data_IF_377053975147
#
_entry.id   IF_377053975147
#
_cell.length_a   1.000
_cell.length_b   1.000
_cell.length_c   1.000
_cell.angle_alpha   90.00
_cell.angle_beta   90.00
_cell.angle_gamma   90.00
#
_symmetry.space_group_name_H-M   'P 1'
#
loop_
_entity.id
_entity.type
_entity.pdbx_description
1 polymer ?
#
# COMPACT_ATOMS: atom_id res chain seq x y z
N UNK A 1 -4.02 -20.04 45.77
CA UNK A 1 -5.70 -20.23 46.24
C UNK A 1 -6.49 -19.33 45.65
N UNK A 2 -7.11 -19.25 44.41
CA UNK A 2 -8.42 -18.50 44.63
C UNK A 2 -9.04 -18.96 43.16
N UNK A 3 -10.35 -19.96 43.34
CA UNK A 3 -11.23 -20.33 42.78
C UNK A 3 -11.66 -20.20 40.86
N UNK A 4 -11.56 -20.69 40.48
CA UNK A 4 -12.50 -21.10 38.95
C UNK A 4 -14.12 -20.73 39.29
N UNK A 5 -14.52 -20.10 38.00
CA UNK A 5 -15.84 -20.20 37.36
C UNK A 5 -15.83 -20.67 36.10
N UNK A 6 -16.48 -21.38 35.78
CA UNK A 6 -16.73 -21.75 34.39
C UNK A 6 -18.11 -21.23 33.89
N UNK A 7 -18.40 -21.53 32.07
CA UNK A 7 -19.89 -20.97 32.31
C UNK A 7 -19.92 -21.97 30.96
N UNK A 8 -21.19 -23.25 31.32
CA UNK A 8 -21.11 -24.01 30.13
C UNK A 8 -21.90 -23.40 29.23
N UNK A 9 -21.96 -23.85 27.70
CA UNK A 9 -22.69 -23.63 26.33
C UNK A 9 -24.28 -23.49 26.80
N UNK A 10 -25.00 -23.44 24.72
CA UNK A 10 -26.24 -23.46 24.77
C UNK A 10 -25.82 -23.76 23.57
N UNK A 11 -25.98 -25.15 22.64
CA UNK A 11 -26.43 -25.27 21.38
C UNK A 11 -27.70 -25.37 21.57
N UNK A 12 -28.25 -24.74 20.28
CA UNK A 12 -29.59 -25.28 19.99
C UNK A 12 -29.53 -25.18 17.87
N UNK A 13 -29.72 -26.48 18.02
CA UNK A 13 -30.14 -26.29 16.24
C UNK A 13 -31.50 -26.21 16.26
N UNK A 14 -32.15 -26.33 14.79
CA UNK A 14 -33.46 -26.03 14.74
C UNK A 14 -33.40 -26.90 13.07
N UNK A 15 -34.16 -27.43 13.53
CA UNK A 15 -34.41 -28.50 12.31
C UNK A 15 -36.16 -28.60 11.72
N UNK A 16 -36.63 -28.34 10.81
CA UNK A 16 -38.35 -28.25 10.34
C UNK A 16 -38.51 -28.41 9.18
N UNK A 17 -38.42 -29.43 7.85
CA UNK A 17 -39.50 -30.39 8.36
C UNK A 17 -40.46 -30.03 7.09
N UNK A 18 -40.26 -30.64 5.59
CA UNK A 18 -41.49 -31.34 4.79
C UNK A 18 -42.94 -30.46 4.78
N UNK A 19 -43.05 -30.43 3.59
CA UNK A 19 -44.77 -30.91 2.84
C UNK A 19 -45.51 -29.74 1.87
N UNK A 20 -45.53 -30.36 1.06
CA UNK A 20 -46.66 -29.76 -0.11
C UNK A 20 -46.75 -30.25 -1.42
N UNK A 21 -47.66 -31.10 -1.49
CA UNK A 21 -48.28 -32.11 -2.96
C UNK A 21 -49.94 -31.12 -3.05
N UNK A 22 -49.75 -31.18 -3.95
CA UNK A 22 -51.12 -30.90 -4.88
C UNK A 22 -51.27 -29.60 -6.29
N UNK A 23 -51.62 -30.09 -7.40
CA UNK A 23 -53.28 -30.45 -7.49
C UNK A 23 -53.05 -30.13 -8.94
N UNK A 24 -54.13 -31.73 -9.54
CA UNK A 24 -53.74 -32.07 -11.05
C UNK A 24 -55.29 -31.30 -11.49
N UNK A 25 -55.05 -30.56 -12.82
CA UNK A 25 -55.95 -30.16 -13.52
C UNK A 25 -55.76 -29.83 -15.68
N UNK A 26 -56.39 -31.40 -15.71
CA UNK A 26 -57.49 -31.12 -17.37
C UNK A 26 -56.52 -30.70 -18.55
N UNK A 27 -56.47 -32.06 -19.57
CA UNK A 27 -56.19 -32.32 -20.54
C UNK A 27 -57.22 -30.76 -21.44
N UNK A 28 -55.77 -30.58 -22.50
CA UNK A 28 -56.40 -29.99 -24.01
C UNK A 28 -55.52 -30.58 -24.93
N UNK A 29 -56.53 -31.25 -26.02
CA UNK A 29 -55.38 -32.02 -26.82
C UNK A 29 -55.42 -30.91 -28.40
N UNK A 30 -54.97 -30.34 -28.89
CA UNK A 30 -54.60 -30.10 -30.45
C UNK A 30 -54.09 -29.17 -31.05
N UNK A 31 -52.21 -29.60 -31.38
CA UNK A 31 -51.95 -29.51 -32.35
C UNK A 31 -49.83 -29.83 -32.58
N UNK A 32 -50.26 -30.72 -33.68
CA UNK A 32 -48.69 -31.02 -33.98
C UNK A 32 -47.92 -30.07 -34.23
N UNK A 33 -46.86 -29.06 -34.16
CA UNK A 33 -46.25 -28.32 -34.82
C UNK A 33 -44.60 -29.20 -34.30
N UNK A 34 -44.11 -30.02 -35.56
CA UNK A 34 -42.90 -30.59 -34.85
C UNK A 34 -41.60 -29.46 -35.36
N UNK A 35 -41.59 -28.74 -34.61
CA UNK A 35 -40.25 -28.14 -34.64
C UNK A 35 -39.24 -28.49 -33.64
N UNK A 36 -38.56 -29.46 -34.22
CA UNK A 36 -37.28 -29.92 -33.42
C UNK A 36 -36.59 -28.81 -32.18
N UNK A 37 -36.42 -28.87 -31.20
CA UNK A 37 -35.90 -27.45 -30.41
C UNK A 37 -34.61 -27.89 -30.74
N UNK A 38 -33.92 -26.69 -31.70
CA UNK A 38 -32.58 -26.85 -31.64
C UNK A 38 -31.73 -26.87 -30.30
N UNK A 39 -30.54 -27.61 -29.75
CA UNK A 39 -29.83 -27.85 -28.86
C UNK A 39 -29.52 -26.56 -28.29
N UNK A 40 -29.97 -25.80 -27.17
CA UNK A 40 -29.20 -25.03 -26.68
C UNK A 40 -27.78 -24.96 -26.51
N UNK A 41 -27.13 -24.06 -26.97
CA UNK A 41 -25.70 -24.14 -27.26
C UNK A 41 -24.90 -24.75 -25.95
N UNK A 42 -23.74 -25.86 -26.16
CA UNK A 42 -23.31 -26.12 -24.98
C UNK A 42 -22.83 -25.04 -23.94
N UNK A 43 -22.54 -25.10 -22.85
CA UNK A 43 -22.31 -24.00 -21.78
C UNK A 43 -20.65 -23.91 -22.18
N UNK A 44 -20.94 -22.49 -22.61
CA UNK A 44 -19.67 -22.21 -23.34
C UNK A 44 -18.53 -22.43 -21.99
N UNK A 45 -17.33 -22.98 -22.43
CA UNK A 45 -16.29 -23.88 -21.40
C UNK A 45 -15.23 -22.55 -21.05
N UNK A 46 -15.42 -21.40 -21.89
CA UNK A 46 -14.83 -20.52 -21.75
C UNK A 46 -15.19 -19.64 -20.73
N UNK A 47 -14.19 -18.72 -19.36
CA UNK A 47 -14.67 -17.85 -18.36
C UNK A 47 -15.44 -16.79 -19.34
N UNK A 48 -16.45 -15.82 -18.91
CA UNK A 48 -16.44 -14.44 -19.16
C UNK A 48 -15.44 -13.49 -19.13
N UNK A 49 -15.45 -12.20 -20.23
CA UNK A 49 -14.39 -11.63 -19.80
C UNK A 49 -14.33 -10.70 -18.48
N UNK A 50 -15.49 -10.57 -17.80
CA UNK A 50 -15.12 -10.12 -16.54
C UNK A 50 -14.99 -10.78 -15.54
N UNK A 51 -15.25 -11.98 -15.59
CA UNK A 51 -14.12 -12.69 -14.42
C UNK A 51 -13.08 -13.01 -14.70
N UNK A 52 -12.61 -12.81 -15.91
CA UNK A 52 -11.02 -13.15 -16.11
C UNK A 52 -10.46 -11.40 -15.57
N UNK A 53 -11.18 -10.28 -15.55
CA UNK A 53 -10.76 -9.45 -15.41
C UNK A 53 -10.97 -9.35 -13.95
N UNK A 54 -12.03 -9.46 -13.05
CA UNK A 54 -11.92 -9.76 -11.89
C UNK A 54 -11.12 -10.66 -10.84
N UNK A 55 -10.79 -11.95 -11.80
CA UNK A 55 -9.27 -12.65 -11.38
C UNK A 55 -7.76 -11.88 -11.27
N UNK A 56 -7.91 -11.30 -12.51
CA UNK A 56 -6.65 -10.41 -12.40
C UNK A 56 -6.47 -9.31 -11.37
N UNK A 57 -7.66 -8.62 -11.13
CA UNK A 57 -7.40 -7.07 -10.23
C UNK A 57 -7.08 -8.15 -8.57
N UNK A 58 -8.27 -9.40 -8.74
CA UNK A 58 -8.03 -10.16 -7.31
C UNK A 58 -6.50 -10.59 -7.46
N UNK A 59 -5.64 -11.18 -8.49
CA UNK A 59 -3.93 -11.52 -8.37
C UNK A 59 -3.44 -10.20 -8.00
N UNK A 60 -3.38 -8.81 -8.36
CA UNK A 60 -2.99 -7.78 -8.70
C UNK A 60 -3.24 -7.21 -7.39
N UNK A 61 -4.21 -7.56 -6.12
CA UNK A 61 -4.36 -7.14 -4.64
C UNK A 61 -3.53 -7.57 -3.68
N UNK A 62 -3.63 -9.53 -4.67
CA UNK A 62 -2.95 -10.56 -3.85
C UNK A 62 -1.19 -10.02 -3.72
N UNK A 63 -1.22 -9.52 -4.88
CA UNK A 63 0.52 -8.66 -4.92
C UNK A 63 0.77 -7.83 -4.19
N UNK A 64 0.19 -6.46 -4.46
CA UNK A 64 0.32 -5.72 -3.54
C UNK A 64 0.08 -6.02 -2.07
N UNK A 65 -0.49 -6.86 -1.41
CA UNK A 65 -0.14 -7.28 -0.18
C UNK A 65 0.98 -8.13 0.44
N UNK A 66 1.05 -8.83 -1.02
CA UNK A 66 2.79 -9.29 -0.43
C UNK A 66 3.82 -8.49 -0.44
N UNK A 67 3.72 -7.87 -1.73
CA UNK A 67 4.58 -6.57 -1.85
C UNK A 67 4.54 -5.61 -0.19
N UNK A 68 3.74 -4.77 0.23
CA UNK A 68 3.46 -4.14 0.92
C UNK A 68 4.26 -5.43 2.33
N UNK A 69 3.79 -6.35 2.82
CA UNK A 69 4.55 -7.30 3.75
C UNK A 69 6.02 -7.06 3.33
N UNK A 70 6.29 -7.16 2.59
CA UNK A 70 7.65 -7.74 1.81
C UNK A 70 8.81 -6.01 2.52
N UNK A 71 8.18 -4.94 1.86
CA UNK A 71 8.57 -3.40 1.82
C UNK A 71 8.80 -3.46 3.73
N UNK A 72 7.35 -3.37 4.54
CA UNK A 72 7.26 -3.49 5.48
C UNK A 72 8.21 -4.15 6.26
N UNK A 73 8.76 -5.07 6.07
CA UNK A 73 9.95 -5.66 6.67
C UNK A 73 11.39 -5.30 6.66
N UNK A 74 11.63 -5.08 5.23
CA UNK A 74 12.61 -4.51 4.93
C UNK A 74 13.34 -2.65 5.60
N UNK A 75 11.75 -2.43 5.54
CA UNK A 75 12.01 -0.96 6.45
C UNK A 75 12.23 -1.15 7.38
N UNK A 76 12.01 -2.14 8.50
CA UNK A 76 12.08 -2.13 9.75
C UNK A 76 13.35 -2.78 10.25
N UNK A 77 13.39 -3.42 9.07
CA UNK A 77 15.61 -4.02 9.14
C UNK A 77 16.07 -3.08 9.15
N UNK A 78 16.12 -1.92 7.81
CA UNK A 78 16.23 -0.28 8.02
C UNK A 78 16.60 0.25 8.85
N UNK A 79 15.51 0.52 9.57
CA UNK A 79 15.16 1.14 11.07
C UNK A 79 16.23 0.57 12.14
N UNK A 80 16.44 -0.85 12.10
CA UNK A 80 16.93 -1.18 13.33
C UNK A 80 18.69 -1.29 12.85
N UNK A 81 18.91 -1.92 11.90
CA UNK A 81 20.24 -2.05 11.04
C UNK A 81 20.96 -0.58 11.26
N UNK A 82 20.29 0.79 10.67
CA UNK A 82 20.85 2.25 10.99
C UNK A 82 22.23 1.71 11.97
N UNK A 83 23.17 2.42 11.76
CA UNK A 83 24.77 2.37 12.45
C UNK A 83 24.94 4.04 13.18
N UNK A 84 23.69 4.68 13.26
CA UNK A 84 24.01 6.09 13.60
C UNK A 84 23.88 6.26 15.33
N UNK A 85 25.26 7.02 15.80
CA UNK A 85 25.45 6.55 17.30
C UNK A 85 24.40 8.17 17.84
N UNK A 86 23.72 8.68 17.04
CA UNK A 86 22.65 9.40 17.29
C UNK A 86 21.19 9.14 17.31
N UNK A 87 20.82 7.65 16.43
CA UNK A 87 19.70 7.17 16.75
C UNK A 87 18.61 7.99 16.11
N UNK A 88 19.24 8.87 15.45
CA UNK A 88 18.35 9.82 14.70
C UNK A 88 18.33 9.85 13.10
N UNK A 89 18.55 8.65 12.30
CA UNK A 89 18.39 8.25 10.81
C UNK A 89 17.64 7.28 11.12
N UNK A 90 17.64 6.17 12.56
CA UNK A 90 16.42 4.87 12.63
C UNK A 90 15.34 6.02 13.25
N UNK A 91 15.42 6.91 13.45
CA UNK A 91 14.28 7.86 14.33
C UNK A 91 13.55 8.44 12.94
N UNK A 92 14.27 9.11 11.83
CA UNK A 92 13.76 9.66 10.96
C UNK A 92 13.36 8.69 9.74
N UNK A 93 13.73 7.15 9.59
CA UNK A 93 13.26 6.38 8.64
C UNK A 93 11.67 6.09 9.62
N UNK A 94 11.77 5.48 10.81
CA UNK A 94 10.60 5.04 11.39
C UNK A 94 9.32 6.06 11.35
N UNK A 95 9.71 7.39 11.54
CA UNK A 95 8.74 8.28 11.13
C UNK A 95 8.17 8.63 9.83
N UNK A 96 9.20 8.28 8.92
CA UNK A 96 8.56 7.87 7.25
C UNK A 96 7.81 6.75 7.31
N UNK A 97 8.08 5.37 7.64
CA UNK A 97 7.50 4.20 7.49
C UNK A 97 5.83 4.53 8.09
N UNK A 98 5.83 5.32 9.37
CA UNK A 98 4.83 5.24 10.22
C UNK A 98 3.54 6.34 9.63
N UNK A 99 4.34 7.29 8.57
CA UNK A 99 3.28 8.00 7.96
C UNK A 99 3.06 7.07 6.36
N UNK A 100 3.71 6.30 5.90
CA UNK A 100 3.72 5.66 4.83
C UNK A 100 2.14 4.53 5.05
N UNK A 101 3.15 3.80 5.54
CA UNK A 101 3.15 2.62 5.71
C UNK A 101 0.86 2.62 5.61
N UNK A 102 0.35 3.40 6.74
CA UNK A 102 -1.30 3.27 7.16
C UNK A 102 -1.42 3.87 5.46
N UNK A 103 -1.21 4.82 4.84
CA UNK A 103 -1.53 4.98 3.36
C UNK A 103 -1.48 3.79 2.57
N UNK A 104 -0.63 3.29 2.23
CA UNK A 104 -0.45 2.01 1.65
C UNK A 104 -1.91 0.66 1.80
N UNK A 105 -1.94 0.39 3.02
CA UNK A 105 -2.74 0.02 3.56
C UNK A 105 -4.02 0.05 2.75
N UNK A 106 -4.30 1.21 3.13
CA UNK A 106 -5.84 1.92 2.50
C UNK A 106 -5.86 2.11 1.18
N UNK A 107 -4.92 2.46 0.54
CA UNK A 107 -4.66 2.11 -0.68
C UNK A 107 -5.17 0.92 -1.59
N UNK A 108 -4.76 -0.62 -0.33
CA UNK A 108 -5.02 -1.76 -1.27
C UNK A 108 -6.98 -1.97 -0.24
N UNK A 109 -6.85 -1.57 0.81
CA UNK A 109 -8.27 -1.56 0.84
C UNK A 109 -9.35 -0.84 0.26
N UNK A 110 -9.12 0.05 -0.24
CA UNK A 110 -9.66 0.98 -1.70
C UNK A 110 -9.75 -0.56 -3.11
N UNK A 111 -8.75 -0.62 -3.28
CA UNK A 111 -8.83 -1.12 -4.65
C UNK A 111 -9.27 -2.87 -4.16
N UNK A 112 -9.62 -3.56 -3.14
CA UNK A 112 -10.16 -4.76 -3.02
C UNK A 112 -11.61 -3.79 -2.50
N UNK A 113 -12.34 -2.85 -1.97
CA UNK A 113 -13.41 -2.11 -2.29
C UNK A 113 -14.14 -2.37 -3.05
N UNK A 114 -13.06 -1.20 -3.88
CA UNK A 114 -13.67 -1.24 -5.45
C UNK A 114 -14.00 -2.60 -6.57
N UNK A 115 -13.61 -3.26 -5.83
CA UNK A 115 -13.49 -4.93 -6.70
C UNK A 115 -15.08 -5.92 -6.29
N UNK A 116 -15.90 -5.34 -7.35
CA UNK A 116 -17.75 -6.28 -7.63
C UNK A 116 -17.62 -7.87 -7.48
N UNK A 117 -18.43 -8.20 -7.57
CA UNK A 117 -18.99 -9.96 -6.62
C UNK A 117 -18.42 -10.35 -8.13
N UNK A 118 -17.55 -11.49 -7.98
CA UNK A 118 -17.24 -12.19 -9.37
C UNK A 118 -18.56 -13.17 -10.04
N UNK A 119 -19.41 -13.70 -9.24
CA UNK A 119 -20.17 -14.60 -9.35
C UNK A 119 -20.12 -15.84 -9.02
N UNK A 120 -18.90 -15.74 -8.34
CA UNK A 120 -18.75 -17.12 -8.04
C UNK A 120 -18.31 -17.38 -6.46
N UNK A 121 -19.58 -18.05 -5.75
CA UNK A 121 -19.80 -17.93 -4.41
C UNK A 121 -18.87 -17.69 -3.52
N UNK A 122 -17.87 -19.12 -3.94
CA UNK A 122 -16.09 -19.29 -3.11
C UNK A 122 -15.21 -18.20 -3.24
N UNK A 123 -15.29 -17.40 -4.58
CA UNK A 123 -14.27 -16.43 -4.98
C UNK A 123 -14.72 -15.62 -4.07
N UNK A 124 -16.23 -14.63 -4.19
CA UNK A 124 -16.94 -13.85 -3.21
C UNK A 124 -16.56 -13.75 -1.38
N UNK A 125 -16.77 -14.92 -0.82
CA UNK A 125 -16.45 -15.25 0.57
C UNK A 125 -14.75 -14.88 0.54
N UNK A 126 -14.19 -15.03 -0.36
CA UNK A 126 -12.53 -15.08 -0.54
C UNK A 126 -12.45 -13.51 -0.71
N UNK A 127 -13.00 -12.62 -1.35
CA UNK A 127 -13.08 -11.64 -1.31
C UNK A 127 -13.23 -10.49 -0.16
N UNK A 128 -14.22 -11.17 0.37
CA UNK A 128 -15.26 -10.36 1.64
C UNK A 128 -14.73 -10.80 2.73
N UNK A 129 -13.70 -11.97 2.56
CA UNK A 129 -12.64 -12.10 4.17
C UNK A 129 -11.60 -11.36 3.94
N UNK A 130 -10.95 -10.91 2.86
CA UNK A 130 -9.61 -10.16 2.29
C UNK A 130 -9.95 -8.63 2.44
N UNK A 131 -11.19 -8.26 2.20
CA UNK A 131 -11.90 -6.79 2.61
C UNK A 131 -11.67 -6.90 4.12
N UNK A 132 -12.42 -7.48 4.65
CA UNK A 132 -12.82 -7.36 5.94
C UNK A 132 -11.55 -7.70 6.68
N UNK A 133 -10.16 -7.92 6.58
CA UNK A 133 -9.06 -8.43 7.18
C UNK A 133 -8.27 -7.25 7.10
N UNK A 134 -8.09 -6.49 5.85
CA UNK A 134 -7.60 -5.64 5.14
C UNK A 134 -8.26 -3.81 6.14
N UNK A 135 -9.19 -4.05 5.67
CA UNK A 135 -10.21 -2.81 6.44
C UNK A 135 -9.69 -3.16 7.81
N UNK A 136 -9.73 -4.02 8.73
CA UNK A 136 -9.94 -4.27 10.44
C UNK A 136 -7.76 -3.75 10.48
N UNK A 137 -7.33 -4.12 9.54
CA UNK A 137 -5.95 -3.31 9.71
C UNK A 137 -5.59 -1.96 9.71
N UNK A 138 -6.46 -1.77 8.85
CA UNK A 138 -6.58 0.57 8.23
C UNK A 138 -7.06 0.76 9.52
N UNK A 139 -8.19 0.58 9.83
CA UNK A 139 -8.36 1.01 10.83
C UNK A 139 -7.83 1.01 12.20
N UNK A 140 -6.80 0.48 12.63
CA UNK A 140 -5.94 -0.09 13.81
C UNK A 140 -4.77 0.92 13.17
N UNK A 141 -4.21 0.76 12.32
CA UNK A 141 -3.65 1.92 12.21
C UNK A 141 -3.65 3.55 11.62
N UNK A 142 -4.86 3.90 11.56
CA UNK A 142 -5.20 5.14 11.58
C UNK A 142 -5.57 5.77 13.08
N UNK A 143 -5.83 4.79 13.66
CA UNK A 143 -6.54 4.61 15.13
C UNK A 143 -5.35 5.03 16.01
N UNK A 144 -3.79 4.66 15.49
CA UNK A 144 -2.63 4.60 16.10
C UNK A 144 -2.07 6.36 15.59
N UNK A 145 -2.10 7.40 16.30
CA UNK A 145 -1.95 8.67 16.38
C UNK A 145 -0.62 8.87 15.98
N UNK A 146 -0.26 9.78 14.78
CA UNK A 146 1.36 9.97 14.78
C UNK A 146 1.90 11.20 15.59
N UNK A 147 1.24 11.85 16.58
CA UNK A 147 1.30 12.37 17.46
C UNK A 147 2.01 12.01 18.66
N UNK A 148 1.97 10.64 19.35
CA UNK A 148 2.63 10.34 20.37
C UNK A 148 3.42 9.29 20.66
N UNK A 149 4.31 9.47 19.19
CA UNK A 149 4.75 8.40 18.89
C UNK A 149 6.54 8.64 18.63
N UNK A 150 6.68 10.22 18.94
CA UNK A 150 8.02 10.37 18.18
C UNK A 150 9.43 9.53 19.06
N UNK A 151 9.01 9.93 20.42
CA UNK A 151 9.87 9.18 21.57
C UNK A 151 10.01 7.90 21.38
N UNK A 152 8.88 6.74 20.76
CA UNK A 152 9.12 5.63 20.74
C UNK A 152 8.74 5.33 19.46
N UNK A 153 9.25 5.81 18.20
CA UNK A 153 9.41 5.73 16.83
C UNK A 153 9.19 3.95 15.80
N UNK A 154 10.31 3.81 16.70
CA UNK A 154 11.09 2.54 16.45
C UNK A 154 10.06 1.34 16.79
N UNK A 155 9.77 1.46 18.24
CA UNK A 155 8.60 0.48 19.01
C UNK A 155 7.29 0.55 17.88
N UNK A 156 7.07 1.42 18.19
CA UNK A 156 5.58 1.97 17.09
C UNK A 156 5.91 1.19 15.48
N UNK A 157 6.99 0.86 15.21
CA UNK A 157 6.98 0.48 13.39
C UNK A 157 7.24 -0.73 13.59
N UNK A 158 7.93 -1.18 14.76
CA UNK A 158 7.29 -2.68 14.83
C UNK A 158 5.99 -3.25 15.29
N UNK A 159 5.32 -2.37 15.89
CA UNK A 159 3.93 -2.85 16.03
C UNK A 159 3.07 -2.49 14.95
N UNK A 160 3.29 -1.66 14.18
CA UNK A 160 2.82 -1.18 12.68
C UNK A 160 3.15 -2.43 11.72
N UNK A 161 4.78 -3.10 11.69
CA UNK A 161 5.23 -3.82 10.78
C UNK A 161 4.38 -5.81 11.10
N UNK A 162 4.40 -5.74 12.45
CA UNK A 162 3.51 -6.70 12.89
C UNK A 162 1.96 -6.91 13.00
N UNK A 163 1.48 -5.64 12.47
CA UNK A 163 -0.23 -5.50 12.09
C UNK A 163 0.00 -5.92 10.19
N UNK A 164 1.09 -5.16 9.56
CA UNK A 164 0.84 -5.48 8.16
C UNK A 164 1.67 -6.97 7.75
N UNK A 165 1.96 -7.44 8.88
CA UNK A 165 2.57 -8.57 8.23
C UNK A 165 1.08 -9.81 8.79
N UNK A 166 -0.07 -9.40 9.60
CA UNK A 166 -0.89 -9.98 9.75
C UNK A 166 -1.49 -10.45 8.56
N UNK A 167 -1.31 -9.63 6.97
CA UNK A 167 -2.28 -9.60 6.15
C UNK A 167 -2.06 -10.71 5.20
N UNK A 168 -1.90 -11.50 5.79
CA UNK A 168 -1.62 -12.73 4.75
C UNK A 168 -3.42 -13.55 4.05
N UNK A 169 -3.16 -14.00 3.28
CA UNK A 169 -4.62 -14.36 2.59
C UNK A 169 -5.19 -15.37 3.11
N UNK A 170 -6.36 -15.34 3.20
CA UNK A 170 -7.22 -16.50 3.91
C UNK A 170 -7.25 -17.83 2.88
N UNK A 171 -7.34 -19.02 4.43
CA UNK A 171 -7.51 -20.33 3.53
C UNK A 171 -8.77 -20.39 3.11
N UNK A 172 -9.46 -20.69 1.94
CA UNK A 172 -8.58 -21.17 0.72
C UNK A 172 -8.36 -19.88 0.05
N UNK A 173 -7.00 -20.26 -0.42
CA UNK A 173 -6.64 -18.79 -1.15
C UNK A 173 -7.03 -19.13 -2.78
N UNK A 174 -7.10 -18.04 -3.23
CA UNK A 174 -7.45 -18.25 -4.89
C UNK A 174 -6.55 -19.40 -5.42
N UNK A 175 -5.41 -19.68 -5.35
CA UNK A 175 -4.83 -20.91 -5.97
C UNK A 175 -5.43 -22.26 -5.97
N UNK A 176 -6.08 -22.23 -4.19
CA UNK A 176 -6.69 -23.15 -3.74
C UNK A 176 -8.20 -23.42 -4.51
N UNK A 177 -8.77 -22.31 -4.38
CA UNK A 177 -10.25 -22.16 -5.22
C UNK A 177 -10.22 -22.92 -6.69
N UNK A 178 -9.23 -22.38 -7.29
CA UNK A 178 -9.08 -23.14 -8.67
C UNK A 178 -8.58 -24.25 -9.11
N UNK A 179 -8.42 -25.24 -8.37
CA UNK A 179 -8.04 -26.83 -8.09
C UNK A 179 -9.76 -26.95 -7.85
N UNK A 180 -10.62 -26.24 -7.49
CA UNK A 180 -12.30 -26.93 -7.24
C UNK A 180 -13.21 -26.18 -7.80
N UNK A 181 -12.90 -25.09 -8.86
CA UNK A 181 -14.01 -24.51 -9.69
C UNK A 181 -13.54 -24.35 -10.79
N UNK A 182 -13.43 -25.10 -11.87
CA UNK A 182 -13.27 -25.29 -13.10
C UNK A 182 -13.42 -23.69 -13.92
N UNK A 183 -14.55 -23.17 -14.11
CA UNK A 183 -14.51 -21.61 -14.67
C UNK A 183 -13.79 -20.65 -13.77
N UNK A 184 -12.93 -20.89 -12.73
CA UNK A 184 -12.32 -19.83 -11.90
C UNK A 184 -10.87 -20.20 -12.49
N UNK A 185 -10.16 -21.67 -12.42
CA UNK A 185 -9.24 -22.23 -13.13
C UNK A 185 -9.13 -21.56 -14.85
N UNK A 186 -10.03 -21.56 -15.29
CA UNK A 186 -10.03 -20.87 -16.55
C UNK A 186 -9.99 -19.46 -16.55
N UNK A 187 -10.43 -18.67 -15.90
CA UNK A 187 -10.32 -17.53 -15.98
C UNK A 187 -9.05 -17.18 -15.44
N UNK A 188 -8.48 -18.01 -13.90
CA UNK A 188 -7.06 -17.88 -13.77
C UNK A 188 -5.84 -18.00 -14.49
N UNK A 189 -5.87 -18.66 -15.67
CA UNK A 189 -4.91 -19.19 -16.61
C UNK A 189 -5.10 -17.85 -17.56
N UNK A 190 -6.16 -17.42 -18.46
CA UNK A 190 -6.07 -16.56 -18.58
C UNK A 190 -5.76 -14.95 -18.34
N UNK A 191 -6.06 -14.58 -17.04
CA UNK A 191 -5.72 -13.35 -16.21
C UNK A 191 -3.89 -13.01 -16.56
N UNK A 192 -3.51 -12.07 -17.00
CA UNK A 192 -2.01 -11.62 -17.05
C UNK A 192 -1.32 -11.38 -15.65
N UNK A 193 -2.37 -11.42 -15.08
CA UNK A 193 -1.81 -10.83 -13.68
C UNK A 193 -1.32 -11.70 -12.69
N UNK A 194 -1.97 -13.12 -12.86
CA UNK A 194 -1.83 -14.31 -11.83
C UNK A 194 -1.04 -14.74 -12.74
N UNK A 195 -0.09 -14.66 -13.63
CA UNK A 195 0.67 -15.17 -14.08
C UNK A 195 1.85 -15.66 -13.83
N UNK A 196 3.33 -16.15 -13.52
CA UNK A 196 4.11 -16.31 -12.74
C UNK A 196 5.16 -15.03 -12.98
N UNK A 197 5.58 -14.24 -12.54
CA UNK A 197 6.54 -13.23 -12.61
C UNK A 197 5.87 -11.90 -13.15
N UNK A 198 4.85 -12.28 -13.29
CA UNK A 198 3.79 -10.38 -13.50
C UNK A 198 4.65 -9.79 -11.85
N UNK A 199 4.37 -8.35 -12.52
CA UNK A 199 5.02 -7.29 -11.61
C UNK A 199 3.86 -6.35 -12.03
N UNK A 200 3.13 -5.56 -11.24
CA UNK A 200 2.38 -4.32 -11.18
C UNK A 200 3.08 -3.84 -12.31
N UNK A 201 2.76 -3.23 -13.02
CA UNK A 201 3.28 -1.85 -13.57
C UNK A 201 3.10 -0.77 -12.53
N UNK A 202 4.59 -0.27 -12.31
CA UNK A 202 4.73 0.22 -10.74
C UNK A 202 3.32 1.35 -10.77
N UNK A 203 2.57 1.73 -10.05
CA UNK A 203 1.24 1.97 -9.53
C UNK A 203 0.98 3.06 -10.53
N UNK A 204 0.12 3.53 -11.35
CA UNK A 204 -0.26 4.63 -11.77
C UNK A 204 -0.99 5.53 -10.67
N UNK A 205 -0.28 5.97 -9.71
CA UNK A 205 -1.12 6.40 -8.65
C UNK A 205 -0.57 7.67 -8.37
N UNK A 206 0.47 8.52 -9.13
CA UNK A 206 0.90 9.90 -9.30
C UNK A 206 1.08 10.19 -10.61
N UNK A 207 0.02 10.40 -11.64
CA UNK A 207 -0.17 11.28 -12.92
C UNK A 207 1.26 12.38 -13.08
N UNK A 208 2.19 12.34 -12.31
CA UNK A 208 3.39 12.98 -12.55
C UNK A 208 4.77 11.94 -13.07
N UNK A 209 4.42 11.84 -14.26
CA UNK A 209 5.91 11.28 -14.82
C UNK A 209 6.82 12.06 -14.14
N UNK A 210 7.41 11.27 -13.09
CA UNK A 210 8.83 11.49 -12.44
C UNK A 210 9.53 11.56 -13.65
N UNK A 211 9.94 13.12 -12.87
CA UNK A 211 11.18 14.11 -13.86
C UNK A 211 11.67 13.10 -14.21
N UNK A 212 12.46 12.78 -15.55
CA UNK A 212 13.65 11.72 -16.10
C UNK A 212 14.59 12.30 -14.73
N UNK A 213 15.04 11.00 -13.94
CA UNK A 213 16.35 11.49 -12.79
C UNK A 213 17.41 12.28 -13.62
N UNK A 214 17.56 13.13 -13.63
CA UNK A 214 18.92 14.21 -14.24
C UNK A 214 20.06 13.65 -13.95
N UNK A 215 19.98 12.90 -14.85
CA UNK A 215 21.06 12.07 -15.47
C UNK A 215 22.40 12.89 -15.43
N UNK A 216 22.45 14.02 -15.73
CA UNK A 216 23.11 14.97 -15.91
C UNK A 216 24.26 14.90 -14.65
N UNK A 217 25.06 15.69 -14.47
CA UNK A 217 25.96 15.81 -13.57
C UNK A 217 25.14 17.12 -12.66
N UNK A 218 25.18 17.14 -11.17
CA UNK A 218 24.88 17.98 -10.13
C UNK A 218 25.02 19.32 -11.07
N UNK A 219 24.47 20.05 -10.95
CA UNK A 219 24.96 21.78 -11.62
C UNK A 219 25.59 22.24 -10.30
N UNK A 220 26.37 23.53 -10.85
CA UNK A 220 27.34 24.02 -9.74
C UNK A 220 26.48 24.71 -9.13
N UNK A 221 26.75 24.56 -8.01
CA UNK A 221 26.06 25.42 -6.80
C UNK A 221 26.53 26.86 -6.66
N UNK A 222 26.22 28.09 -6.86
CA UNK A 222 27.09 29.11 -6.67
C UNK A 222 27.87 29.14 -5.52
N UNK A 223 27.66 28.96 -3.93
CA UNK A 223 28.47 29.13 -2.60
C UNK A 223 29.04 27.21 -2.48
N UNK A 224 28.68 26.68 -3.99
CA UNK A 224 29.31 25.17 -3.39
C UNK A 224 29.56 24.57 -2.28
N UNK A 225 30.19 24.00 -1.47
CA UNK A 225 30.10 23.42 0.26
C UNK A 225 30.14 24.73 1.06
N UNK A 226 30.48 25.93 0.97
CA UNK A 226 30.18 27.01 1.76
C UNK A 226 29.35 27.45 2.57
N UNK A 227 28.43 26.68 3.38
CA UNK A 227 27.35 26.44 3.86
C UNK A 227 27.29 28.10 4.59
N UNK A 228 28.34 28.51 5.47
CA UNK A 228 28.40 29.80 5.91
C UNK A 228 27.78 31.25 5.03
N UNK A 229 27.72 30.92 3.77
CA UNK A 229 26.98 31.63 3.05
C UNK A 229 26.06 32.01 3.00
N UNK A 230 24.78 31.30 3.53
CA UNK A 230 23.56 30.68 3.87
C UNK A 230 23.09 31.76 5.06
N UNK A 231 23.90 32.72 6.24
CA UNK A 231 23.66 32.88 7.17
C UNK A 231 22.56 34.49 7.10
N UNK A 232 22.67 35.01 5.69
CA UNK A 232 21.88 35.89 5.43
C UNK A 232 20.01 35.54 4.93
N UNK A 233 20.13 33.88 4.85
CA UNK A 233 19.03 33.64 4.67
C UNK A 233 18.85 33.27 2.86
N UNK A 234 20.16 33.96 1.83
CA UNK A 234 20.01 33.29 0.66
C UNK A 234 21.49 33.05 0.12
N UNK A 235 21.45 31.88 -0.03
CA UNK A 235 22.77 30.99 -0.99
C UNK A 235 21.59 29.68 -1.85
N UNK A 236 23.45 29.33 -2.41
CA UNK A 236 22.72 27.88 -3.02
C UNK A 236 24.19 27.57 -2.47
N UNK A 237 24.10 26.17 -1.98
CA UNK A 237 25.18 24.97 -1.49
C UNK A 237 25.12 23.74 -2.34
N UNK A 238 26.09 23.40 -2.29
CA UNK A 238 25.93 21.61 -2.34
C UNK A 238 26.21 20.33 -1.01
N UNK A 239 24.96 20.09 -0.69
CA UNK A 239 25.12 18.85 0.54
C UNK A 239 25.67 17.46 -0.60
N UNK A 240 26.79 16.79 0.03
CA UNK A 240 26.76 15.50 -0.58
C UNK A 240 26.35 14.30 0.10
N UNK A 241 25.94 14.43 1.80
CA UNK A 241 25.48 13.50 2.43
C UNK A 241 24.54 14.10 3.58
N UNK A 242 25.38 14.95 4.79
CA UNK A 242 24.83 15.63 5.59
C UNK A 242 25.28 17.17 5.62
N UNK A 243 24.83 17.68 6.71
CA UNK A 243 24.93 19.21 6.68
C UNK A 243 24.04 19.97 7.72
N UNK A 244 25.11 20.63 8.70
CA UNK A 244 24.08 21.91 9.44
C UNK A 244 24.23 23.37 8.58
N UNK A 245 23.20 23.44 8.18
CA UNK A 245 23.03 24.81 7.53
C UNK A 245 22.68 25.67 8.65
N UNK A 246 23.06 26.97 8.90
CA UNK A 246 22.60 28.32 10.03
C UNK A 246 21.94 29.35 8.49
N UNK A 247 21.51 29.06 8.12
CA UNK A 247 20.19 30.23 7.39
C UNK A 247 19.73 31.13 8.03
N UNK A 248 19.65 32.25 8.32
CA UNK A 248 18.83 33.69 8.76
C UNK A 248 18.58 33.56 10.35
N UNK A 249 19.42 32.72 11.01
CA UNK A 249 19.27 32.03 12.20
C UNK A 249 18.46 30.74 12.82
N UNK A 250 17.88 30.39 11.53
CA UNK A 250 17.47 28.72 11.62
C UNK A 250 18.33 27.91 11.44
N UNK A 251 18.67 27.00 12.04
CA UNK A 251 19.43 26.11 11.92
C UNK A 251 18.59 24.80 11.12
N UNK A 252 19.09 24.37 10.02
CA UNK A 252 18.83 23.17 8.83
C UNK A 252 19.61 22.06 9.46
N UNK A 253 19.64 21.09 9.46
CA UNK A 253 20.15 20.07 9.09
C UNK A 253 19.83 19.30 8.30
N UNK A 254 20.16 18.86 7.45
CA UNK A 254 20.43 17.92 6.02
C UNK A 254 20.84 17.03 5.93
N UNK A 255 20.15 16.31 5.09
CA UNK A 255 20.45 14.99 5.28
C UNK A 255 19.91 14.63 3.75
N UNK A 256 21.07 13.91 2.47
CA UNK A 256 21.00 13.52 1.55
C UNK A 256 20.54 11.86 1.21
N UNK A 257 19.62 11.38 0.82
CA UNK A 257 19.80 10.05 0.17
C UNK A 257 19.99 10.07 -1.23
N UNK A 258 19.83 8.89 -1.30
CA UNK A 258 19.83 8.43 -3.34
C UNK A 258 18.50 9.04 -3.60
N UNK A 259 17.39 9.42 -3.22
CA UNK A 259 16.39 9.72 -3.57
C UNK A 259 15.49 10.67 -3.37
N UNK A 260 15.94 11.24 -1.54
CA UNK A 260 14.98 12.27 -1.21
C UNK A 260 16.32 13.10 -0.61
N UNK A 261 15.97 14.18 -0.27
CA UNK A 261 16.63 15.15 1.05
C UNK A 261 15.26 15.13 2.28
N UNK A 262 16.23 15.37 3.35
CA UNK A 262 15.59 15.47 4.17
C UNK A 262 16.08 16.28 4.91
N UNK A 263 15.09 17.96 5.53
CA UNK A 263 15.74 18.85 6.26
C UNK A 263 14.97 18.78 7.80
N UNK A 264 15.46 19.29 8.67
CA UNK A 264 15.15 19.13 10.08
C UNK A 264 15.39 20.86 10.94
N UNK A 265 14.46 20.98 11.14
CA UNK A 265 14.89 22.14 12.26
C UNK A 265 13.78 22.38 13.42
N UNK A 266 13.79 22.89 14.37
CA UNK A 266 12.96 23.24 15.78
C UNK A 266 12.24 21.89 15.68
N UNK A 267 12.97 20.93 15.50
CA UNK A 267 11.94 19.49 15.86
C UNK A 267 11.00 18.88 14.89
N UNK A 268 10.85 19.80 13.92
CA UNK A 268 10.14 19.40 12.50
C UNK A 268 10.61 18.92 11.15
N UNK A 269 10.51 17.57 11.14
CA UNK A 269 11.05 17.01 9.57
C UNK A 269 10.64 17.12 8.60
N UNK A 270 10.92 17.39 7.23
CA UNK A 270 10.58 17.50 6.12
C UNK A 270 11.32 17.03 4.68
N UNK A 271 10.75 15.78 4.13
CA UNK A 271 11.75 15.37 3.37
C UNK A 271 11.02 15.87 1.71
N UNK A 272 11.76 15.84 0.65
CA UNK A 272 11.71 16.31 -0.41
C UNK A 272 12.22 15.25 -1.26
N UNK A 273 11.25 14.50 -2.34
CA UNK A 273 12.07 13.91 -3.54
C UNK A 273 12.31 14.49 -4.81
N UNK A 274 13.53 14.34 -5.13
CA UNK A 274 14.05 14.65 -6.10
C UNK A 274 14.32 16.12 -6.57
N UNK A 275 14.69 16.90 -7.82
CA UNK A 275 14.82 17.95 -7.68
C UNK A 275 13.32 19.02 -8.23
N UNK A 276 13.61 20.41 -7.31
CA UNK A 276 12.25 21.20 -7.51
C UNK A 276 11.33 20.86 -6.16
N UNK A 277 11.69 20.70 -5.48
CA UNK A 277 11.01 20.37 -4.27
C UNK A 277 10.97 22.06 -3.37
N UNK A 278 10.55 22.13 -2.41
CA UNK A 278 10.36 23.16 -1.23
C UNK A 278 9.86 23.40 -0.29
N UNK A 279 10.82 23.17 0.88
CA UNK A 279 10.69 23.22 2.58
C UNK A 279 10.48 25.14 2.53
N UNK A 280 9.40 24.74 3.67
CA UNK A 280 9.42 26.23 4.28
C UNK A 280 9.66 26.04 5.41
N UNK A 281 10.60 26.94 6.87
CA UNK A 281 10.64 27.16 7.75
C UNK A 281 9.88 28.22 8.30
N UNK A 282 9.81 28.64 9.58
CA UNK A 282 9.99 29.42 10.39
C UNK A 282 10.41 30.92 9.89
N UNK A 283 9.92 31.95 10.39
CA UNK A 283 10.98 33.44 9.68
C UNK A 283 10.79 33.36 8.44
N UNK A 284 10.05 33.10 7.63
CA UNK A 284 9.90 32.81 6.17
C UNK A 284 11.34 32.57 5.40
N UNK A 285 11.98 31.67 5.94
CA UNK A 285 13.18 30.84 5.15
C UNK A 285 12.08 29.68 4.41
N UNK A 286 12.77 29.38 3.17
CA UNK A 286 12.67 29.05 2.26
C UNK A 286 14.23 27.80 1.83
N UNK A 287 13.88 26.90 1.71
CA UNK A 287 15.04 25.93 1.24
C UNK A 287 14.19 25.49 -0.32
N UNK A 288 14.90 25.67 -1.54
CA UNK A 288 14.65 24.86 -2.75
C UNK A 288 15.78 23.80 -3.04
N UNK A 289 14.98 22.28 -3.23
CA UNK A 289 15.75 21.17 -4.18
C UNK A 289 16.31 22.05 -5.71
N UNK A 290 17.05 22.17 -6.08
CA UNK A 290 17.55 22.81 -7.22
C UNK A 290 17.70 21.89 -8.57
N UNK A 291 18.79 20.47 -7.67
CA UNK A 291 18.91 19.20 -8.00
C UNK A 291 19.55 18.29 -6.62
N UNK A 292 19.15 16.94 -7.19
CA UNK A 292 19.66 15.85 -6.46
C UNK A 292 20.04 14.73 -7.41
N UNK A 293 21.13 13.94 -6.83
CA UNK A 293 21.14 12.44 -7.40
C UNK A 293 22.32 11.63 -6.70
N UNK A 294 22.49 10.42 -7.12
CA UNK A 294 23.68 9.82 -5.78
C UNK A 294 24.90 10.44 -5.46
N UNK A 295 24.70 11.71 -6.04
CA UNK A 295 26.29 12.40 -5.31
C UNK A 295 26.06 13.63 -4.37
N UNK A 296 24.73 14.06 -4.49
CA UNK A 296 24.44 14.84 -3.63
C UNK A 296 23.20 15.86 -3.81
N UNK A 297 22.87 16.97 -2.82
CA UNK A 297 22.29 17.57 -3.58
C UNK A 297 22.24 19.48 -3.73
N UNK A 298 21.91 19.70 -4.78
CA UNK A 298 22.22 21.45 -4.53
C UNK A 298 20.92 21.81 -3.94
N UNK A 299 21.57 22.75 -2.81
CA UNK A 299 19.55 23.81 -2.27
C UNK A 299 20.18 24.99 -2.06
N UNK A 300 19.00 25.82 -2.85
CA UNK A 300 18.83 26.81 -2.89
C UNK A 300 17.97 27.71 -1.45
N UNK A 301 18.60 28.47 -0.66
CA UNK A 301 17.94 29.05 0.30
C UNK A 301 17.56 30.30 -0.26
N UNK A 302 16.57 30.98 0.29
CA UNK A 302 15.76 32.17 -0.06
C UNK A 302 15.09 32.57 1.29
N UNK A 303 14.70 33.77 1.26
CA UNK A 303 13.75 34.61 2.06
C UNK A 303 12.53 34.77 1.22
N UNK A 304 11.36 34.27 1.68
CA UNK A 304 9.67 34.54 1.16
C UNK A 304 9.76 36.03 1.45
#
# INVERSE_FOLDING_TARGET
MGRSRGVAGVVAGLVLAVGGCGESGTDDKAAKSSAEPKPTGSPSSSPSSELVEWVGDMCESTVALRNLRKESAADLKEIRDSDDETGMFAHARAISYLSTTPADVETVAGDLEALGPSGVPAADRLRDALRKKVRSVADKLGAQSPAVGLEYAESTAADVDKQVQSLTPPEPDLPALTKRVPRLAAAYEQAEQCAPGWKPDGSSGEGGSPAADPTGPLPKAADGKNYAACSDGACEVLVTSTADITAKGTKVHVTVADDSVTFQSGGALMQLGGGGGEAGFGNGLKANVVAHDKDGAVLKFSRS
#
